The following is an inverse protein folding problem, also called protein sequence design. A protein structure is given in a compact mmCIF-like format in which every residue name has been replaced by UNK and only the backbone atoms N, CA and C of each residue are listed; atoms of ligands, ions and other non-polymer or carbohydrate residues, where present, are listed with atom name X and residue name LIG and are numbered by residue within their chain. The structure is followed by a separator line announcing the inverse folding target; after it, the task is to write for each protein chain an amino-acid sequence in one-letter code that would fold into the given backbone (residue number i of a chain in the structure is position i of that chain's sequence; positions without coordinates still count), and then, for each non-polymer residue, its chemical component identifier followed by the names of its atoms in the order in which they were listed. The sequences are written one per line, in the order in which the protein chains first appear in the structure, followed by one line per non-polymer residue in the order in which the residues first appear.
data_IF_472441408342
#
_entry.id   IF_472441408342
#
_cell.length_a   1.000
_cell.length_b   1.000
_cell.length_c   1.000
_cell.angle_alpha   90.00
_cell.angle_beta   90.00
_cell.angle_gamma   90.00
#
_symmetry.space_group_name_H-M   'P 1'
#
loop_
_entity.id
_entity.type
_entity.pdbx_description
1 polymer ?
#
# COMPACT_ATOMS: atom_id res chain seq x y z
N UNK A 1 -15.26 40.94 15.27
CA UNK A 1 -15.78 40.20 16.53
C UNK A 1 -14.38 39.38 16.95
N UNK A 2 -14.29 39.21 18.10
CA UNK A 2 -13.15 38.51 18.41
C UNK A 2 -12.87 37.04 18.53
N UNK A 3 -11.80 36.70 17.85
CA UNK A 3 -11.34 35.18 18.37
C UNK A 3 -11.77 35.37 16.55
N UNK A 4 -11.87 35.90 15.42
CA UNK A 4 -12.74 35.60 14.31
C UNK A 4 -11.32 35.59 13.07
N UNK A 5 -10.25 36.04 13.22
CA UNK A 5 -9.06 35.91 13.14
C UNK A 5 -8.18 34.48 13.10
N UNK A 6 -8.09 34.55 14.30
CA UNK A 6 -7.92 33.51 15.24
C UNK A 6 -8.43 31.99 14.75
N UNK A 7 -9.96 31.89 14.33
CA UNK A 7 -10.15 30.86 13.32
C UNK A 7 -10.11 30.49 12.55
N UNK A 8 -10.29 32.06 11.47
CA UNK A 8 -9.59 31.64 9.73
C UNK A 8 -8.20 31.55 9.86
N UNK A 9 -6.97 31.87 10.78
CA UNK A 9 -5.48 31.02 10.61
C UNK A 9 -5.48 29.50 10.77
N UNK A 10 -6.61 29.13 12.11
CA UNK A 10 -5.98 27.51 12.24
C UNK A 10 -6.89 26.69 11.07
N UNK A 11 -8.18 27.41 10.32
CA UNK A 11 -8.78 26.66 9.75
C UNK A 11 -7.57 27.06 8.32
N UNK A 12 -7.11 28.05 7.88
CA UNK A 12 -5.67 27.74 6.72
C UNK A 12 -4.58 26.88 6.98
N UNK A 13 -4.47 26.44 8.23
CA UNK A 13 -3.17 25.60 8.58
C UNK A 13 -3.31 24.30 8.62
N UNK A 14 -4.88 23.66 8.99
CA UNK A 14 -5.79 22.52 8.79
C UNK A 14 -5.74 22.51 6.95
N UNK A 15 -6.02 23.21 6.34
CA UNK A 15 -6.13 23.23 4.92
C UNK A 15 -4.72 22.59 4.33
N UNK A 16 -3.95 23.36 4.55
CA UNK A 16 -2.26 23.73 4.45
C UNK A 16 -2.20 21.70 4.85
N UNK A 17 -2.17 21.49 5.75
CA UNK A 17 -1.88 20.20 6.35
C UNK A 17 -2.72 19.24 5.56
N UNK A 18 -4.00 19.44 5.33
CA UNK A 18 -4.65 18.30 4.40
C UNK A 18 -3.96 18.11 2.96
N UNK A 19 -3.72 19.34 2.35
CA UNK A 19 -3.21 18.98 0.83
C UNK A 19 -1.42 18.87 1.21
N UNK A 20 -1.32 18.18 1.74
CA UNK A 20 0.29 18.42 2.65
C UNK A 20 -0.07 16.46 2.52
N UNK A 21 -0.90 16.07 3.38
CA UNK A 21 -1.57 14.85 3.84
C UNK A 21 -1.90 14.11 2.17
N UNK A 22 -2.56 14.65 1.62
CA UNK A 22 -3.06 14.63 0.13
C UNK A 22 -2.04 14.06 -0.78
N UNK A 23 -1.62 14.94 -0.92
CA UNK A 23 -0.19 14.39 -1.98
C UNK A 23 0.54 13.35 -1.39
N UNK A 24 1.18 13.36 0.11
CA UNK A 24 2.26 12.04 0.09
C UNK A 24 1.06 11.39 0.12
N UNK A 25 0.02 10.90 0.71
CA UNK A 25 -0.98 9.73 0.04
C UNK A 25 -0.90 9.08 -1.07
N UNK A 26 -1.21 9.99 -1.85
CA UNK A 26 -1.46 9.44 -3.55
C UNK A 26 -0.11 9.14 -4.11
N UNK A 27 0.91 9.84 -3.58
CA UNK A 27 2.30 9.54 -4.47
C UNK A 27 2.45 8.53 -3.49
N UNK A 28 2.65 8.01 -2.24
CA UNK A 28 2.50 6.78 -1.61
C UNK A 28 1.65 5.19 -1.88
N UNK A 29 0.21 5.55 -2.58
CA UNK A 29 -0.53 4.81 -3.49
C UNK A 29 -0.06 4.13 -4.23
N UNK A 30 0.40 5.34 -5.21
CA UNK A 30 1.17 5.21 -7.10
C UNK A 30 2.27 4.59 -6.79
N UNK A 31 3.19 4.46 -5.42
CA UNK A 31 4.83 3.28 -5.35
C UNK A 31 4.00 2.53 -4.83
N UNK A 32 3.35 2.27 -4.22
CA UNK A 32 3.13 0.81 -3.81
C UNK A 32 2.08 0.29 -4.92
N UNK A 33 1.38 1.02 -6.07
CA UNK A 33 1.05 0.20 -7.13
C UNK A 33 1.98 -0.36 -7.92
N UNK A 34 3.19 0.39 -7.95
CA UNK A 34 4.18 0.10 -9.01
C UNK A 34 4.85 -0.73 -8.35
N UNK A 35 5.40 -0.95 -7.14
CA UNK A 35 5.86 -1.70 -6.21
C UNK A 35 4.90 -3.09 -6.39
N UNK A 36 3.36 -3.40 -6.38
CA UNK A 36 3.09 -4.91 -6.49
C UNK A 36 3.36 -5.28 -7.78
N UNK A 37 3.07 -4.38 -8.95
CA UNK A 37 3.54 -4.84 -10.56
C UNK A 37 4.99 -5.68 -10.23
N UNK A 38 5.98 -4.47 -10.17
CA UNK A 38 7.24 -5.36 -10.10
C UNK A 38 7.19 -6.60 -9.36
N UNK A 39 6.75 -6.81 -8.33
CA UNK A 39 6.41 -8.23 -7.38
C UNK A 39 6.20 -9.54 -8.61
N UNK A 40 5.16 -9.36 -9.22
CA UNK A 40 4.32 -9.93 -10.09
C UNK A 40 5.13 -10.31 -11.40
N UNK A 41 6.14 -9.23 -12.13
CA UNK A 41 7.19 -9.84 -12.90
C UNK A 41 8.18 -9.92 -12.29
N UNK A 42 8.87 -9.81 -11.22
CA UNK A 42 9.62 -10.94 -10.35
C UNK A 42 9.05 -12.33 -10.06
N UNK A 43 7.80 -12.81 -10.04
CA UNK A 43 7.57 -13.54 -9.93
C UNK A 43 7.33 -14.91 -11.22
N UNK A 44 7.32 -14.03 -12.43
CA UNK A 44 7.75 -14.49 -14.10
C UNK A 44 8.84 -15.06 -14.16
N UNK A 45 10.04 -14.12 -13.68
CA UNK A 45 11.41 -14.43 -14.09
C UNK A 45 11.72 -15.78 -12.71
N UNK A 46 11.32 -15.73 -11.50
CA UNK A 46 11.76 -16.95 -10.76
C UNK A 46 11.14 -18.22 -11.14
N UNK A 47 9.78 -18.10 -12.01
CA UNK A 47 9.49 -19.15 -12.49
C UNK A 47 10.17 -19.89 -14.20
N UNK A 48 10.61 -19.01 -14.70
CA UNK A 48 11.87 -19.12 -15.77
C UNK A 48 12.95 -19.54 -15.28
N UNK A 49 13.39 -19.23 -14.13
CA UNK A 49 14.77 -19.86 -13.97
C UNK A 49 14.57 -20.96 -12.96
N UNK A 50 13.10 -21.27 -12.65
CA UNK A 50 13.06 -22.68 -11.92
C UNK A 50 12.63 -23.94 -12.60
N UNK A 51 12.04 -23.13 -14.15
CA UNK A 51 12.04 -23.89 -15.33
C UNK A 51 13.13 -24.16 -16.08
N UNK A 52 14.18 -23.47 -16.49
CA UNK A 52 15.20 -23.79 -17.02
C UNK A 52 16.32 -24.63 -16.07
N UNK A 53 16.20 -24.22 -14.85
CA UNK A 53 16.86 -25.17 -13.83
C UNK A 53 16.37 -26.95 -13.73
N UNK A 54 15.12 -26.98 -13.77
CA UNK A 54 14.23 -28.28 -13.43
C UNK A 54 14.86 -29.02 -15.59
N UNK A 55 14.62 -28.26 -16.24
CA UNK A 55 15.16 -28.94 -17.37
C UNK A 55 16.58 -29.73 -17.59
N UNK A 56 17.30 -29.14 -16.40
CA UNK A 56 18.83 -29.80 -16.91
C UNK A 56 18.49 -31.40 -15.98
N UNK A 57 19.86 -32.14 -16.33
CA UNK A 57 20.00 -33.42 -16.03
C UNK A 57 21.25 -33.16 -14.60
N UNK A 58 21.27 -34.49 -13.24
CA UNK A 58 22.30 -33.99 -13.12
C UNK A 58 22.10 -33.13 -12.06
N UNK A 59 21.23 -32.62 -11.13
CA UNK A 59 21.16 -31.08 -10.45
C UNK A 59 22.08 -31.37 -9.46
N UNK A 60 23.08 -31.22 -8.81
CA UNK A 60 22.99 -30.95 -7.15
C UNK A 60 22.12 -30.75 -6.68
N UNK A 61 22.36 -31.99 -4.66
CA UNK A 61 21.52 -31.81 -4.25
C UNK A 61 21.17 -30.93 -3.50
N UNK A 62 22.07 -30.17 -2.99
CA UNK A 62 22.11 -28.79 -2.66
C UNK A 62 21.23 -27.54 -3.69
N UNK A 63 21.39 -27.45 -4.73
CA UNK A 63 20.30 -26.51 -5.42
C UNK A 63 19.01 -27.04 -5.62
N UNK A 64 18.91 -28.26 -5.74
CA UNK A 64 17.14 -28.72 -5.59
C UNK A 64 16.95 -28.48 -4.30
N UNK A 65 17.50 -28.35 -3.17
CA UNK A 65 16.83 -27.88 -1.75
C UNK A 65 16.42 -26.54 -2.05
N UNK A 66 17.14 -25.72 -2.34
CA UNK A 66 16.87 -24.45 -2.47
C UNK A 66 15.99 -23.92 -3.34
N UNK A 67 16.15 -24.82 -4.63
CA UNK A 67 15.10 -24.75 -5.54
C UNK A 67 13.32 -24.54 -4.95
N UNK A 68 13.52 -25.47 -4.18
CA UNK A 68 12.18 -26.04 -3.15
C UNK A 68 11.61 -25.09 -2.05
N UNK A 69 12.95 -24.41 -1.89
CA UNK A 69 12.68 -23.24 -1.01
C UNK A 69 11.87 -22.04 -1.71
N UNK A 70 12.09 -21.66 -2.77
CA UNK A 70 12.03 -20.57 -4.32
C UNK A 70 10.39 -21.04 -4.21
N UNK A 71 10.28 -22.08 -4.50
CA UNK A 71 8.96 -22.64 -4.50
C UNK A 71 7.87 -22.17 -3.55
N UNK A 72 8.58 -22.90 -2.62
CA UNK A 72 7.41 -22.18 -1.04
C UNK A 72 7.17 -21.08 -0.91
N UNK A 73 8.40 -20.01 -1.06
CA UNK A 73 8.37 -18.80 -1.03
C UNK A 73 7.41 -17.72 -2.38
N UNK A 74 7.28 -18.13 -3.50
CA UNK A 74 6.80 -17.96 -4.24
C UNK A 74 4.99 -18.42 -4.43
N UNK A 75 5.14 -19.68 -3.80
CA UNK A 75 3.63 -19.93 -3.65
C UNK A 75 2.87 -19.77 -2.41
N UNK A 76 3.53 -18.88 -1.90
CA UNK A 76 2.94 -18.17 -0.42
C UNK A 76 2.41 -17.33 -1.13
N UNK A 77 3.76 -16.37 -1.55
CA UNK A 77 3.23 -15.13 -2.60
C UNK A 77 2.09 -15.22 -3.28
N UNK A 78 1.39 -16.38 -3.80
CA UNK A 78 0.37 -16.50 -4.71
C UNK A 78 -0.45 -16.63 -3.92
N UNK A 79 -0.45 -17.27 -2.77
CA UNK A 79 -1.69 -17.83 -2.05
C UNK A 79 -2.17 -16.44 -1.90
N UNK A 80 -1.45 -15.17 -1.06
CA UNK A 80 -1.53 -13.87 -0.74
C UNK A 80 -2.64 -13.26 -1.40
N UNK A 81 -1.63 -13.09 -2.39
CA UNK A 81 -2.23 -12.29 -3.77
C UNK A 81 -3.66 -12.75 -4.11
N UNK A 82 -3.77 -13.87 -4.47
CA UNK A 82 -5.21 -14.55 -4.46
C UNK A 82 -6.31 -14.76 -3.28
N UNK A 83 -5.90 -14.65 -1.84
CA UNK A 83 -6.54 -14.25 -0.91
C UNK A 83 -7.17 -12.76 -0.67
N UNK A 84 -6.10 -11.76 -0.95
CA UNK A 84 -6.44 -10.27 -1.26
C UNK A 84 -7.58 -10.09 -2.67
N UNK A 85 -7.32 -10.57 -3.53
CA UNK A 85 -8.26 -10.60 -4.73
C UNK A 85 -9.61 -11.08 -4.44
N UNK A 86 -9.97 -12.81 -3.58
CA UNK A 86 -11.18 -13.07 -3.10
C UNK A 86 -11.92 -12.12 -2.25
N UNK A 87 -10.87 -11.63 -1.36
CA UNK A 87 -11.52 -10.79 -0.22
C UNK A 87 -11.80 -8.92 -0.85
N UNK A 88 -11.44 -8.95 -2.19
CA UNK A 88 -11.79 -7.34 -2.33
C UNK A 88 -13.04 -7.78 -3.59
N UNK A 89 -13.05 -8.88 -4.39
CA UNK A 89 -14.10 -9.10 -4.70
C UNK A 89 -15.68 -9.60 -3.70
N UNK A 90 -15.53 -9.80 -2.70
CA UNK A 90 -16.06 -10.14 -1.73
C UNK A 90 -16.17 -9.05 -1.43
N UNK A 91 -15.48 -8.03 -0.86
CA UNK A 91 -15.91 -6.60 -0.63
C UNK A 91 -16.57 -5.62 -1.93
N UNK A 92 -16.24 -6.18 -3.10
CA UNK A 92 -17.35 -5.47 -4.57
C UNK A 92 -18.63 -6.07 -4.60
N UNK A 93 -18.71 -7.49 -4.20
CA UNK A 93 -20.72 -7.75 -3.86
C UNK A 93 -21.10 -7.71 -2.99
N UNK A 94 -20.24 -7.51 -1.91
CA UNK A 94 -21.04 -6.54 -0.98
C UNK A 94 -20.95 -4.84 -0.41
N UNK A 95 -20.34 -4.49 -1.49
CA UNK A 95 -21.10 -2.95 -1.95
C UNK A 95 -21.61 -3.13 -3.61
N UNK A 96 -22.19 -4.18 -3.95
CA UNK A 96 -23.04 -4.13 -4.97
C UNK A 96 -24.88 -3.53 -4.66
N UNK A 97 -25.46 -3.60 -3.34
CA UNK A 97 -26.41 -2.51 -2.62
C UNK A 97 -25.54 -1.22 -2.73
N UNK A 98 -24.48 -0.79 -2.69
CA UNK A 98 -24.10 0.42 -2.69
C UNK A 98 -23.65 0.71 -4.15
N UNK A 99 -23.78 0.22 -5.19
CA UNK A 99 -23.63 0.69 -6.55
C UNK A 99 -24.73 2.08 -7.04
N UNK A 100 -26.15 2.09 -6.21
CA UNK A 100 -26.94 3.53 -6.65
C UNK A 100 -26.29 4.81 -5.18
N UNK A 101 -25.07 4.16 -4.56
CA UNK A 101 -24.88 5.68 -3.56
C UNK A 101 -23.25 5.79 -3.85
N UNK A 102 -22.82 6.59 -4.64
CA UNK A 102 -21.49 6.44 -6.07
C UNK A 102 -19.90 6.22 -4.62
N UNK A 103 -19.66 5.38 -4.13
CA UNK A 103 -18.26 5.16 -4.23
C UNK A 103 -17.36 6.16 -5.12
N UNK A 104 -17.63 7.52 -4.80
CA UNK A 104 -16.71 8.28 -5.72
C UNK A 104 -15.25 7.66 -5.20
N UNK A 105 -14.46 7.38 -6.12
CA UNK A 105 -12.99 7.31 -6.49
C UNK A 105 -12.68 8.60 -5.28
N UNK A 106 -12.06 8.32 -3.85
CA UNK A 106 -11.13 9.09 -4.20
C UNK A 106 -10.01 9.58 -4.96
N UNK A 107 -9.19 10.40 -4.61
CA UNK A 107 -8.25 11.37 -5.98
C UNK A 107 -7.17 10.64 -6.31
N UNK A 108 -6.95 9.39 -5.29
CA UNK A 108 -5.56 8.40 -5.96
C UNK A 108 -6.20 7.10 -6.25
N UNK A 109 -7.57 7.22 -6.42
CA UNK A 109 -7.48 5.21 -6.57
C UNK A 109 -7.86 4.58 -8.46
N UNK A 110 -8.29 5.96 -8.95
CA UNK A 110 -8.84 5.82 -10.46
C UNK A 110 -8.13 5.01 -11.49
N UNK A 111 -6.46 4.49 -11.09
CA UNK A 111 -6.16 4.15 -12.28
C UNK A 111 -6.46 2.19 -12.21
N UNK A 112 -6.87 2.13 -11.20
CA UNK A 112 -7.26 0.33 -11.11
C UNK A 112 -8.68 0.00 -10.83
N UNK A 113 -8.84 -1.58 -11.15
CA UNK A 113 -9.78 -1.79 -10.74
C UNK A 113 -10.01 -1.83 -9.14
N UNK A 114 -11.52 -1.73 -8.61
CA UNK A 114 -11.21 -1.84 -7.05
C UNK A 114 -10.77 -3.19 -6.39
N UNK A 115 -10.26 -4.05 -6.97
CA UNK A 115 -9.97 -5.13 -6.45
C UNK A 115 -8.24 -5.27 -6.39
N UNK A 116 -7.58 -4.16 -7.15
CA UNK A 116 -6.08 -4.32 -7.04
C UNK A 116 -5.53 -3.22 -5.86
N UNK A 117 -6.83 -2.12 -6.22
CA UNK A 117 -6.64 -1.01 -4.88
C UNK A 117 -6.75 -1.67 -3.30
N UNK A 118 -7.53 -2.49 -3.26
CA UNK A 118 -7.92 -3.00 -2.09
C UNK A 118 -6.80 -4.26 -1.71
N UNK A 119 -6.48 -5.18 -2.51
CA UNK A 119 -5.25 -5.69 -2.47
C UNK A 119 -4.19 -5.12 -1.58
N UNK A 120 -3.65 -3.95 -2.78
CA UNK A 120 -2.91 -2.79 -2.11
C UNK A 120 -3.00 -2.05 -0.57
N UNK A 121 -4.01 -1.78 0.00
CA UNK A 121 -4.86 -1.24 0.81
C UNK A 121 -4.59 -2.65 2.32
N UNK A 122 -4.96 -3.65 1.75
CA UNK A 122 -4.74 -5.14 2.86
C UNK A 122 -3.20 -5.10 2.82
N UNK A 123 -2.55 -5.24 2.10
CA UNK A 123 -1.15 -5.96 1.81
C UNK A 123 -0.24 -4.95 2.62
N UNK A 124 -0.54 -3.91 2.45
CA UNK A 124 0.50 -2.54 2.55
C UNK A 124 0.32 -1.32 3.63
N UNK A 125 -1.11 -1.12 3.49
CA UNK A 125 -1.93 -0.41 4.34
C UNK A 125 -2.12 -1.12 6.19
N UNK A 126 -2.12 0.20 6.88
CA UNK A 126 -2.01 0.09 8.17
C UNK A 126 -3.89 0.79 8.59
N UNK A 127 -4.11 -0.30 9.69
CA UNK A 127 -5.45 0.12 9.98
C UNK A 127 -5.33 1.73 11.41
N UNK A 128 -6.17 2.06 11.66
CA UNK A 128 -5.83 3.35 12.02
C UNK A 128 -5.10 3.37 13.75
N UNK A 129 -5.31 2.31 14.19
CA UNK A 129 -4.60 1.31 15.20
C UNK A 129 -3.06 1.50 14.97
N UNK A 130 -2.29 1.44 13.94
CA UNK A 130 -0.73 1.13 13.31
C UNK A 130 -0.89 -0.27 13.33
N UNK A 131 -2.03 -0.84 13.42
CA UNK A 131 -1.95 -2.52 12.75
C UNK A 131 -1.88 -2.60 11.51
N UNK A 132 -1.05 -3.36 11.50
CA UNK A 132 -0.82 -3.60 9.64
C UNK A 132 -2.63 -4.18 9.07
N UNK A 133 -3.12 -3.83 8.01
CA UNK A 133 -3.80 -4.41 7.47
C UNK A 133 -4.16 -6.26 7.37
N UNK A 134 -2.97 -6.53 6.67
CA UNK A 134 -2.52 -8.09 6.32
C UNK A 134 -2.30 -8.54 7.70
N UNK A 135 -2.69 -8.24 9.06
CA UNK A 135 -3.09 -9.04 9.77
C UNK A 135 -4.21 -8.78 10.42
N UNK A 136 -5.16 -8.26 10.22
CA UNK A 136 -6.80 -8.43 10.37
C UNK A 136 -7.05 -9.58 9.39
N UNK A 137 -8.00 -10.07 8.95
CA UNK A 137 -8.69 -10.54 8.50
C UNK A 137 -10.39 -10.66 8.18
N UNK A 138 -10.51 -11.05 6.81
CA UNK A 138 -12.55 -10.94 6.98
C UNK A 138 -12.76 -9.32 7.08
N UNK A 139 -14.23 -9.07 7.95
CA UNK A 139 -14.97 -7.71 7.15
C UNK A 139 -13.85 -6.72 8.43
N UNK A 140 -13.13 -7.20 9.40
CA UNK A 140 -12.40 -6.13 9.81
C UNK A 140 -10.58 -5.55 8.76
N UNK A 141 -10.46 -7.13 8.07
CA UNK A 141 -9.44 -6.27 6.99
C UNK A 141 -10.08 -5.23 6.03
N UNK A 142 -11.14 -6.30 5.41
CA UNK A 142 -12.18 -5.21 4.29
C UNK A 142 -12.64 -3.90 4.57
N UNK A 143 -12.67 -3.51 5.69
CA UNK A 143 -13.13 -2.39 6.37
C UNK A 143 -12.24 -1.54 6.48
N UNK A 144 -10.98 -1.74 7.15
CA UNK A 144 -9.74 -0.77 7.76
C UNK A 144 -9.28 -0.42 6.05
N UNK A 145 -9.18 -2.00 5.12
CA UNK A 145 -8.61 -1.40 3.60
C UNK A 145 -9.37 -0.49 3.15
N UNK A 146 -10.76 -0.47 3.33
CA UNK A 146 -11.80 0.52 2.45
C UNK A 146 -11.38 2.15 3.19
N UNK A 147 -11.45 1.98 4.43
CA UNK A 147 -11.44 3.23 5.28
C UNK A 147 -9.42 3.45 4.75
N UNK A 148 -8.64 2.93 4.64
CA UNK A 148 -7.10 3.71 4.25
C UNK A 148 -7.62 3.89 2.80
N UNK A 149 -7.87 3.03 1.85
CA UNK A 149 -8.71 3.78 0.16
C UNK A 149 -8.88 5.03 0.14
N UNK A 150 -10.51 5.24 1.19
CA UNK A 150 -11.13 6.53 1.40
C UNK A 150 -10.54 7.63 2.20
N UNK A 151 -9.19 7.99 1.83
CA UNK A 151 -7.95 8.84 2.36
C UNK A 151 -8.01 9.03 3.80
N UNK A 152 -7.89 7.38 4.46
CA UNK A 152 -7.15 7.45 5.63
C UNK A 152 -7.66 7.94 7.00
N UNK A 153 -7.54 7.82 7.80
CA UNK A 153 -7.58 7.64 9.27
C UNK A 153 -8.17 8.59 9.73
N UNK A 154 -7.85 9.95 9.60
CA UNK A 154 -8.14 11.42 10.05
C UNK A 154 -9.63 11.69 9.61
N UNK A 155 -10.22 10.89 7.97
CA UNK A 155 -11.76 10.90 7.88
C UNK A 155 -12.16 10.40 8.92
N UNK A 156 -11.77 9.09 9.41
CA UNK A 156 -12.69 8.35 10.56
C UNK A 156 -12.83 8.94 11.87
N UNK A 157 -13.22 9.85 11.94
CA UNK A 157 -13.61 10.50 13.35
C UNK A 157 -14.56 9.88 13.95
N UNK A 158 -14.13 8.59 14.27
CA UNK A 158 -14.88 7.75 15.27
C UNK A 158 -16.56 7.03 14.46
N UNK A 159 -16.71 7.45 13.28
CA UNK A 159 -18.08 7.23 12.56
C UNK A 159 -17.28 6.46 11.71
N UNK A 160 -17.63 5.03 11.17
CA UNK A 160 -17.22 4.14 9.99
C UNK A 160 -17.74 4.49 8.84
N UNK A 161 -16.86 4.38 7.70
CA UNK A 161 -17.49 3.62 6.34
C UNK A 161 -17.94 4.96 5.18
N UNK A 162 -18.38 5.71 5.68
CA UNK A 162 -19.51 7.09 4.69
C UNK A 162 -18.70 8.28 4.11
N UNK A 163 -17.61 8.33 5.08
CA UNK A 163 -17.04 9.84 4.60
C UNK A 163 -15.96 9.99 3.65
N UNK A 164 -15.15 9.49 2.99
CA UNK A 164 -13.80 9.52 2.42
C UNK A 164 -14.10 10.86 1.26
N UNK A 165 -15.44 11.10 1.04
CA UNK A 165 -15.53 12.10 0.35
C UNK A 165 -16.38 13.84 0.72
N UNK A 166 -16.73 13.09 2.01
CA UNK A 166 -17.40 14.06 2.94
C UNK A 166 -16.67 15.13 3.50
N UNK A 167 -15.27 15.10 3.71
CA UNK A 167 -14.25 16.35 4.39
C UNK A 167 -13.79 17.16 3.07
N UNK A 168 -14.36 17.04 2.29
CA UNK A 168 -13.77 17.94 0.62
C UNK A 168 -15.37 18.50 0.39
N UNK A 169 -16.55 17.34 0.62
CA UNK A 169 -17.77 18.21 0.56
C UNK A 169 -18.07 18.90 1.23
N UNK A 170 -17.76 18.53 2.70
CA UNK A 170 -17.87 19.48 3.40
C UNK A 170 -17.14 21.23 3.53
N UNK A 171 -17.08 21.38 1.83
CA UNK A 171 -16.04 22.97 1.80
C UNK A 171 -17.16 23.85 1.76
N UNK A 172 -18.37 23.98 2.34
CA UNK A 172 -19.04 24.59 2.67
C UNK A 172 -19.37 25.17 4.08
N UNK A 173 -20.00 26.56 4.95
CA UNK A 173 -18.77 26.94 5.74
C UNK A 173 -18.18 26.77 6.62
N UNK A 174 -18.44 25.62 7.46
CA UNK A 174 -17.18 24.97 8.23
C UNK A 174 -17.29 23.92 8.25
N UNK A 175 -18.26 23.09 7.51
CA UNK A 175 -19.03 21.68 7.84
C UNK A 175 -20.08 21.33 8.74
N UNK A 176 -20.84 22.29 9.11
CA UNK A 176 -20.68 24.00 9.16
C UNK A 176 -20.71 24.28 10.12
N UNK A 177 -20.10 24.28 11.34
CA UNK A 177 -19.46 24.45 12.13
C UNK A 177 -18.12 23.38 13.39
N UNK A 178 -18.02 22.16 12.12
CA UNK A 178 -17.95 21.21 12.42
C UNK A 178 -18.99 20.38 12.97
N UNK A 179 -20.19 19.68 12.04
CA UNK A 179 -20.98 18.92 12.11
C UNK A 179 -22.81 19.55 12.72
N UNK A 180 -22.66 20.26 13.69
CA UNK A 180 -24.16 20.53 14.08
C UNK A 180 -24.00 22.04 15.41
N UNK A 181 -23.63 22.99 14.87
CA UNK A 181 -23.94 24.47 15.63
C UNK A 181 -24.41 25.18 15.16
N UNK A 182 -25.80 24.92 14.92
CA UNK A 182 -26.79 26.15 14.15
C UNK A 182 -26.86 27.60 14.82
N UNK A 183 -26.90 28.64 14.03
CA UNK A 183 -27.75 29.42 14.67
C UNK A 183 -26.99 30.53 16.11
N UNK A 184 -26.66 31.57 15.92
CA UNK A 184 -27.11 33.03 15.94
C UNK A 184 -27.37 33.00 17.84
N UNK A 185 -26.08 34.33 18.38
CA UNK A 185 -26.64 34.40 19.57
C UNK A 185 -25.49 35.37 20.19
N UNK A 186 -25.82 36.82 20.16
CA UNK A 186 -24.69 37.63 21.27
C UNK A 186 -23.23 37.73 20.77
N UNK A 187 -22.47 38.96 20.72
CA UNK A 187 -21.24 39.32 20.60
C UNK A 187 -20.22 37.85 21.48
N UNK A 188 -20.32 37.65 22.69
CA UNK A 188 -19.82 36.99 23.17
C UNK A 188 -19.49 35.50 23.38
N UNK A 189 -20.75 35.06 23.00
CA UNK A 189 -20.97 33.24 22.45
C UNK A 189 -20.04 33.30 21.62
N UNK A 190 -20.23 34.30 20.33
CA UNK A 190 -19.52 33.84 18.94
C UNK A 190 -18.22 33.83 19.36
N UNK A 191 -17.31 34.94 20.28
CA UNK A 191 -16.24 34.51 20.94
C UNK A 191 -15.55 33.51 21.70
N UNK A 192 -16.67 32.95 22.06
CA UNK A 192 -15.99 31.25 22.60
C UNK A 192 -16.04 30.20 21.70
N UNK A 193 -17.00 30.32 20.58
CA UNK A 193 -17.54 29.00 19.17
C UNK A 193 -16.13 29.33 18.71
N UNK A 194 -15.64 31.24 18.23
CA UNK A 194 -14.63 30.81 17.28
C UNK A 194 -13.21 30.25 18.04
N UNK A 195 -12.96 30.25 19.27
CA UNK A 195 -11.77 29.93 19.87
C UNK A 195 -11.76 28.28 19.94
N UNK A 196 -13.52 27.60 20.12
CA UNK A 196 -13.20 26.67 20.15
C UNK A 196 -12.97 25.85 18.85
N UNK A 197 -13.89 26.42 17.88
CA UNK A 197 -13.32 25.85 16.50
C UNK A 197 -12.03 26.11 16.39
N UNK A 198 -11.01 26.77 16.73
CA UNK A 198 -9.69 27.19 16.36
C UNK A 198 -8.71 26.14 16.96
N UNK A 199 -9.51 25.73 18.31
CA UNK A 199 -8.55 24.68 18.86
C UNK A 199 -8.74 23.17 18.45
N UNK A 200 -10.00 23.07 17.78
CA UNK A 200 -10.40 21.78 17.24
C UNK A 200 -9.53 21.56 16.25
N UNK A 201 -9.51 22.65 15.00
CA UNK A 201 -9.05 22.67 13.96
C UNK A 201 -7.43 22.61 14.00
N UNK A 202 -6.33 23.18 15.08
CA UNK A 202 -5.22 22.96 15.38
C UNK A 202 -5.05 21.55 16.23
N UNK A 203 -5.93 20.98 17.05
CA UNK A 203 -5.93 19.56 17.29
C UNK A 203 -6.12 18.37 16.16
N UNK A 204 -6.83 18.82 15.34
CA UNK A 204 -7.27 18.30 13.95
C UNK A 204 -5.53 18.30 13.08
N UNK A 205 -5.24 19.72 13.10
CA UNK A 205 -4.16 19.58 11.96
C UNK A 205 -2.49 18.80 13.23
N UNK A 206 -2.90 18.84 13.91
CA UNK A 206 -1.97 18.12 14.74
C UNK A 206 -1.87 16.70 14.47
N UNK A 207 -2.52 15.76 14.18
CA UNK A 207 -3.48 14.41 14.04
C UNK A 207 -2.94 14.56 12.20
N UNK A 208 -3.35 15.33 11.62
CA UNK A 208 -3.10 15.14 10.25
C UNK A 208 -1.34 15.34 10.14
N UNK A 209 -0.80 16.28 10.72
CA UNK A 209 0.65 15.93 10.96
C UNK A 209 1.36 14.54 10.84
N UNK A 210 0.62 13.87 12.09
CA UNK A 210 0.93 12.48 12.78
C UNK A 210 1.26 11.77 11.84
N UNK A 211 -0.15 11.53 11.19
CA UNK A 211 -0.72 10.34 9.63
C UNK A 211 0.26 10.95 9.02
N UNK A 212 0.31 12.34 7.76
CA UNK A 212 1.65 12.78 7.05
C UNK A 212 2.64 11.82 7.38
N UNK A 213 3.30 11.93 8.96
CA UNK A 213 4.71 10.89 9.17
C UNK A 213 4.22 10.02 8.97
N UNK A 214 3.69 9.39 9.28
CA UNK A 214 3.27 7.97 9.47
C UNK A 214 3.24 7.24 7.82
N UNK A 215 2.55 7.79 6.90
CA UNK A 215 2.52 7.48 5.45
C UNK A 215 3.67 7.74 4.38
N UNK A 216 4.55 9.08 4.90
CA UNK A 216 5.71 9.11 4.58
C UNK A 216 6.66 8.03 4.62
N UNK A 217 6.63 7.13 6.03
CA UNK A 217 7.26 6.34 6.62
C UNK A 217 7.31 5.14 5.64
N UNK A 218 5.81 4.73 5.51
CA UNK A 218 5.30 3.93 4.33
C UNK A 218 6.01 4.25 3.05
N UNK A 219 6.34 5.76 2.34
CA UNK A 219 6.68 5.79 1.12
C UNK A 219 8.06 5.73 0.99
N UNK A 220 8.99 5.87 1.84
CA UNK A 220 10.12 5.25 2.53
C UNK A 220 10.69 4.01 2.10
N UNK A 221 9.58 3.30 2.82
CA UNK A 221 9.92 1.62 3.03
C UNK A 221 9.57 1.53 1.79
N UNK A 222 8.45 1.35 1.00
CA UNK A 222 7.99 1.13 -0.49
C UNK A 222 9.06 1.34 -1.52
N UNK A 223 9.74 2.45 -1.26
CA UNK A 223 10.68 2.59 -2.23
C UNK A 223 12.16 2.24 -1.99
N UNK A 224 12.18 1.75 -0.81
CA UNK A 224 13.45 0.64 -0.48
C UNK A 224 13.29 -0.79 -1.22
N UNK A 225 12.41 -1.21 -0.40
CA UNK A 225 11.71 -2.69 -1.50
C UNK A 225 11.86 -2.75 -2.68
N UNK A 226 11.06 -1.89 -3.36
CA UNK A 226 11.46 -1.26 -4.49
C UNK A 226 12.64 -1.21 -5.16
N UNK A 227 13.53 -0.19 -4.55
CA UNK A 227 14.85 -0.89 -5.57
C UNK A 227 15.35 -1.47 -4.79
N UNK A 228 15.48 -2.20 -3.95
CA UNK A 228 16.22 -3.39 -4.08
C UNK A 228 15.73 -4.64 -4.53
N UNK A 229 14.55 -5.07 -4.89
CA UNK A 229 13.54 -5.71 -5.98
C UNK A 229 14.54 -5.38 -7.17
N UNK A 230 14.33 -4.17 -8.04
CA UNK A 230 14.76 -3.83 -8.99
C UNK A 230 16.07 -4.22 -9.27
N UNK A 231 17.05 -3.45 -8.32
CA UNK A 231 18.42 -3.86 -8.48
C UNK A 231 19.13 -5.87 -8.29
N UNK A 232 18.04 -6.33 -7.58
CA UNK A 232 18.31 -8.19 -7.36
C UNK A 232 17.76 -8.13 -9.00
N UNK A 233 16.30 -7.77 -9.75
CA UNK A 233 15.91 -8.39 -11.24
C UNK A 233 17.15 -8.18 -12.03
N UNK A 234 17.79 -6.83 -12.08
CA UNK A 234 18.48 -6.52 -13.15
C UNK A 234 19.83 -7.81 -13.02
N UNK A 235 20.62 -7.76 -12.04
CA UNK A 235 21.88 -8.72 -12.37
C UNK A 235 21.40 -10.34 -12.24
N UNK A 236 19.74 -10.66 -11.80
CA UNK A 236 19.52 -11.79 -12.01
C UNK A 236 19.53 -12.12 -13.50
N UNK A 237 18.50 -11.04 -14.13
CA UNK A 237 18.91 -10.96 -15.77
C UNK A 237 20.02 -11.51 -16.82
N UNK A 238 20.72 -10.60 -16.22
CA UNK A 238 21.94 -10.45 -16.60
C UNK A 238 22.43 -12.28 -16.47
N UNK A 239 22.61 -13.04 -15.04
CA UNK A 239 23.20 -14.17 -14.95
C UNK A 239 22.10 -15.27 -15.87
N UNK A 240 20.89 -15.30 -15.71
CA UNK A 240 20.38 -16.23 -16.64
C UNK A 240 20.19 -15.81 -17.79
N UNK A 241 20.27 -14.50 -18.89
CA UNK A 241 20.59 -14.95 -19.97
C UNK A 241 22.11 -15.35 -19.97
N UNK A 242 22.96 -15.13 -19.53
CA UNK A 242 24.52 -15.81 -19.59
C UNK A 242 24.10 -17.54 -19.55
N UNK A 243 23.65 -17.68 -18.88
CA UNK A 243 23.62 -19.39 -18.14
C UNK A 243 22.79 -19.96 -19.34
N UNK A 244 21.33 -19.43 -19.78
CA UNK A 244 20.83 -20.04 -20.44
C UNK A 244 21.17 -20.38 -22.02
N UNK A 245 22.19 -19.06 -22.39
CA UNK A 245 22.61 -18.96 -23.45
C UNK A 245 24.06 -20.41 -23.65
N UNK A 246 24.27 -20.97 -22.77
CA UNK A 246 25.10 -21.91 -22.45
C UNK A 246 24.38 -22.99 -23.58
N UNK A 247 23.29 -23.30 -23.73
CA UNK A 247 22.51 -24.82 -24.55
C UNK A 247 22.99 -25.75 -23.22
N UNK A 248 23.44 -25.52 -22.26
CA UNK A 248 24.10 -26.81 -21.90
C UNK A 248 22.34 -27.30 -20.90
N UNK A 249 22.29 -28.70 -21.10
CA UNK A 249 21.22 -29.42 -20.56
C UNK A 249 21.76 -30.37 -19.56
N UNK A 250 22.90 -30.69 -18.81
CA UNK A 250 23.31 -31.56 -18.14
C UNK A 250 24.48 -30.52 -16.96
N UNK A 251 23.80 -30.54 -15.63
CA UNK A 251 24.85 -29.93 -14.55
C UNK A 251 25.89 -30.46 -14.78
N UNK A 252 26.73 -31.79 -15.00
CA UNK A 252 27.91 -32.65 -15.51
C UNK A 252 28.91 -31.83 -16.39
N UNK A 253 28.21 -31.35 -17.39
CA UNK A 253 28.84 -30.25 -18.17
C UNK A 253 29.35 -28.77 -18.36
N UNK A 254 28.52 -28.17 -17.02
CA UNK A 254 29.21 -27.24 -16.56
C UNK A 254 30.87 -27.12 -15.91
N UNK A 255 31.96 -26.03 -16.48
CA UNK A 255 32.97 -25.94 -15.97
C UNK A 255 32.91 -25.53 -14.59
N UNK A 256 34.27 -25.47 -13.72
CA UNK A 256 33.94 -25.06 -12.35
C UNK A 256 33.49 -23.40 -11.98
N UNK A 257 33.40 -22.11 -13.35
CA UNK A 257 33.06 -21.22 -13.62
C UNK A 257 31.56 -21.50 -13.24
N UNK A 258 31.25 -22.04 -14.42
CA UNK A 258 29.33 -22.08 -14.55
C UNK A 258 29.06 -22.49 -13.70
N UNK A 259 29.85 -23.77 -12.86
CA UNK A 259 28.75 -24.05 -11.76
C UNK A 259 28.86 -23.62 -10.55
N UNK A 260 29.80 -22.15 -10.75
CA UNK A 260 29.79 -21.07 -9.04
C UNK A 260 28.62 -20.15 -9.87
N UNK A 261 28.69 -19.76 -10.96
CA UNK A 261 27.73 -18.93 -11.88
C UNK A 261 26.17 -19.49 -11.71
N UNK A 262 26.03 -20.95 -11.79
CA UNK A 262 24.72 -21.69 -11.33
C UNK A 262 24.52 -21.11 -9.99
N UNK A 263 24.97 -21.32 -8.81
CA UNK A 263 25.10 -21.79 -7.91
C UNK A 263 24.34 -19.83 -7.28
N UNK A 264 25.32 -19.13 -7.58
CA UNK A 264 24.64 -17.61 -7.91
C UNK A 264 23.35 -17.53 -8.46
N UNK A 265 23.12 -17.63 -9.52
CA UNK A 265 21.41 -17.44 -10.03
C UNK A 265 20.68 -18.36 -9.18
N UNK A 266 20.52 -19.25 -8.97
CA UNK A 266 19.98 -19.68 -7.47
C UNK A 266 19.30 -19.24 -6.37
N UNK A 267 21.20 -18.97 -5.52
CA UNK A 267 21.10 -18.02 -4.58
C UNK A 267 20.15 -16.99 -4.88
N UNK A 268 20.41 -16.03 -5.55
CA UNK A 268 20.19 -14.61 -5.73
C UNK A 268 18.57 -14.76 -5.78
N UNK A 269 17.90 -15.79 -6.57
CA UNK A 269 16.66 -16.08 -7.18
C UNK A 269 15.98 -16.34 -6.05
N UNK A 270 16.81 -17.20 -5.07
CA UNK A 270 15.95 -17.53 -3.55
C UNK A 270 16.07 -15.85 -2.69
N UNK A 271 17.27 -14.99 -2.83
CA UNK A 271 16.79 -13.72 -2.45
C UNK A 271 15.41 -12.93 -2.85
N UNK A 272 15.57 -13.26 -4.29
CA UNK A 272 14.20 -12.28 -4.73
C UNK A 272 12.81 -12.93 -4.10
N UNK A 273 12.76 -14.20 -4.07
CA UNK A 273 11.61 -15.12 -4.05
C UNK A 273 11.00 -14.64 -2.39
N UNK A 274 12.49 -14.54 -1.37
CA UNK A 274 12.56 -14.02 0.07
C UNK A 274 11.87 -12.24 0.13
N UNK A 275 12.24 -11.43 -1.17
CA UNK A 275 12.08 -10.27 -1.44
C UNK A 275 10.51 -9.78 -2.11
N UNK A 276 10.17 -11.00 -2.68
CA UNK A 276 8.54 -10.35 -3.38
C UNK A 276 7.85 -10.64 -1.49
N UNK A 277 7.72 -11.28 -0.69
CA UNK A 277 6.91 -11.70 0.30
C UNK A 277 7.40 -10.61 0.96
N UNK A 278 7.98 -9.63 1.06
CA UNK A 278 8.43 -8.91 2.21
C UNK A 278 7.27 -8.01 2.65
N UNK A 279 6.58 -7.06 3.73
CA UNK A 279 5.89 -6.74 4.04
C UNK A 279 6.29 -4.65 4.17
N UNK A 280 5.35 -3.98 3.65
CA UNK A 280 5.68 -2.95 3.92
C UNK A 280 5.53 -2.52 5.94
N UNK A 281 4.74 -2.82 6.48
CA UNK A 281 4.43 -2.79 7.82
C UNK A 281 5.62 -2.23 8.61
#
# INVERSE_FOLDING_TARGET
MFNSGYKKEALADLEKANKKYEKEYNLTVKDIEILHKEKVDSLRLIKSIENYFNSLSNKPKELIDTVNQIKLNYTNFEKEIRSLELESKKAEKVSGSVAGAGVAAGVGVAAFGPSTAMAVAMTFGTASTGTAISALSGAAATNAALAWLGGGALVAGGGGMGAGGTFLALAGPVGWAIGGAGVIGGGALANKKNKEIARKAENATCEVKKETTKISKVHIKVNSIKKEINDICINLKQLYERMSALNITNCRQFNSEQLANMKILINTTESLSRKINEKVS
#
